data_IF_502389939482
#
_entry.id   IF_502389939482
#
_cell.length_a   1.000
_cell.length_b   1.000
_cell.length_c   1.000
_cell.angle_alpha   90.00
_cell.angle_beta   90.00
_cell.angle_gamma   90.00
#
_symmetry.space_group_name_H-M   'P 1'
#
loop_
_entity.id
_entity.type
_entity.pdbx_description
1 polymer ?
#
# COMPACT_ATOMS: atom_id res chain seq x y z
N UNK A 1 -18.64 -20.82 -3.24
CA UNK A 1 -17.05 -21.71 -3.16
C UNK A 1 -17.67 -22.93 -3.44
N UNK A 2 -16.52 -23.69 -4.75
CA UNK A 2 -16.60 -24.41 -5.34
C UNK A 2 -15.89 -25.40 -5.14
N UNK A 3 -16.08 -26.31 -4.76
CA UNK A 3 -15.26 -28.07 -4.52
C UNK A 3 -15.26 -28.69 -5.57
N UNK A 4 -14.67 -29.23 -6.50
CA UNK A 4 -14.80 -30.11 -7.17
C UNK A 4 -13.34 -31.06 -7.41
N UNK A 5 -13.78 -32.04 -7.21
CA UNK A 5 -12.79 -33.48 -7.61
C UNK A 5 -13.43 -34.22 -8.45
N UNK A 6 -13.75 -34.21 -10.29
CA UNK A 6 -14.30 -35.42 -10.70
C UNK A 6 -14.16 -35.50 -12.06
N UNK A 7 -13.74 -36.29 -13.05
CA UNK A 7 -13.11 -36.71 -13.85
C UNK A 7 -13.48 -36.92 -15.05
N UNK A 8 -14.90 -36.81 -15.01
CA UNK A 8 -16.00 -37.14 -15.87
C UNK A 8 -16.79 -35.92 -16.44
N UNK A 9 -16.72 -35.49 -17.65
CA UNK A 9 -17.81 -34.39 -18.04
C UNK A 9 -18.93 -34.18 -17.99
N UNK A 10 -19.49 -36.42 -18.37
CA UNK A 10 -20.91 -36.29 -18.72
C UNK A 10 -21.55 -36.94 -17.44
N UNK A 11 -20.75 -36.95 -16.02
CA UNK A 11 -21.51 -37.10 -14.51
C UNK A 11 -21.39 -35.38 -13.89
N UNK A 12 -20.99 -34.84 -14.74
CA UNK A 12 -21.68 -33.09 -14.18
C UNK A 12 -23.01 -32.15 -14.51
N UNK A 13 -24.34 -33.06 -14.93
CA UNK A 13 -25.54 -32.15 -14.94
C UNK A 13 -26.40 -32.39 -13.69
N UNK A 14 -25.92 -32.59 -12.64
CA UNK A 14 -26.66 -32.50 -11.61
C UNK A 14 -26.37 -30.84 -10.85
N UNK A 15 -27.38 -30.54 -10.13
CA UNK A 15 -26.95 -28.95 -9.12
C UNK A 15 -27.73 -29.12 -7.76
N UNK A 16 -27.03 -28.48 -6.39
CA UNK A 16 -27.70 -28.72 -5.32
C UNK A 16 -28.64 -27.54 -5.52
N UNK A 17 -29.64 -27.65 -5.01
CA UNK A 17 -30.73 -26.41 -4.92
C UNK A 17 -31.43 -25.95 -3.17
N UNK A 18 -31.78 -25.16 -3.30
CA UNK A 18 -32.44 -24.74 -1.97
C UNK A 18 -33.88 -23.90 -2.38
N UNK A 19 -35.09 -23.96 -1.84
CA UNK A 19 -36.32 -23.27 -2.83
C UNK A 19 -36.43 -22.37 -1.64
N UNK A 20 -36.58 -21.58 -1.28
CA UNK A 20 -37.28 -20.29 -0.46
C UNK A 20 -38.24 -19.54 -0.36
N UNK A 21 -38.94 -19.82 -1.76
CA UNK A 21 -40.42 -19.04 -2.00
C UNK A 21 -41.38 -18.96 -1.14
N UNK A 22 -41.31 -19.90 0.15
CA UNK A 22 -42.51 -19.87 0.83
C UNK A 22 -42.39 -19.46 1.89
N UNK A 23 -41.06 -19.06 2.40
CA UNK A 23 -40.60 -18.45 3.44
C UNK A 23 -40.67 -17.19 3.47
N UNK A 24 -41.01 -16.74 5.41
CA UNK A 24 -40.77 -15.24 5.33
C UNK A 24 -39.72 -15.05 5.87
N UNK A 25 -39.59 -13.76 6.67
CA UNK A 25 -38.11 -13.64 7.50
C UNK A 25 -38.48 -14.34 8.16
N UNK A 26 -37.00 -15.12 8.87
CA UNK A 26 -36.95 -15.40 9.61
C UNK A 26 -35.38 -16.62 10.16
N UNK A 27 -34.88 -17.35 10.62
CA UNK A 27 -34.48 -18.51 10.58
C UNK A 27 -34.97 -19.86 10.71
N UNK A 28 -34.41 -20.29 9.50
CA UNK A 28 -35.16 -21.69 8.95
C UNK A 28 -33.78 -22.89 8.43
N UNK A 29 -34.10 -23.68 8.90
CA UNK A 29 -33.61 -25.45 8.53
C UNK A 29 -33.89 -25.57 7.10
N UNK A 30 -33.22 -25.64 6.56
CA UNK A 30 -33.73 -25.78 4.99
C UNK A 30 -33.03 -26.73 4.38
N UNK A 31 -33.82 -28.12 3.74
CA UNK A 31 -33.13 -29.19 3.13
C UNK A 31 -32.42 -28.55 1.66
N UNK A 32 -31.64 -29.48 1.55
CA UNK A 32 -30.35 -29.34 0.29
C UNK A 32 -31.06 -30.41 -0.87
N UNK A 33 -31.68 -30.02 -2.33
CA UNK A 33 -32.47 -31.27 -3.06
C UNK A 33 -30.85 -30.80 -4.00
N UNK A 34 -30.61 -31.98 -4.68
CA UNK A 34 -29.92 -32.30 -5.31
C UNK A 34 -31.32 -32.49 -6.82
N UNK A 35 -30.97 -31.63 -8.21
CA UNK A 35 -31.35 -31.69 -8.97
C UNK A 35 -30.93 -31.92 -10.87
N UNK A 36 -31.35 -32.80 -11.44
CA UNK A 36 -30.58 -33.64 -12.41
C UNK A 36 -29.74 -34.14 -12.26
N UNK A 37 -30.11 -35.21 -11.28
CA UNK A 37 -28.91 -36.45 -10.87
C UNK A 37 -28.80 -37.47 -12.00
N UNK A 38 -28.17 -38.27 -13.12
CA UNK A 38 -28.44 -38.87 -14.33
C UNK A 38 -28.69 -40.04 -13.60
N UNK A 39 -29.31 -40.63 -14.47
CA UNK A 39 -29.76 -42.18 -14.27
C UNK A 39 -28.58 -43.13 -14.09
N UNK A 40 -28.50 -44.10 -12.96
CA UNK A 40 -27.64 -45.25 -12.36
C UNK A 40 -26.49 -44.79 -11.54
N UNK A 41 -26.73 -43.66 -10.99
CA UNK A 41 -25.72 -42.73 -9.78
C UNK A 41 -26.70 -42.77 -8.53
N UNK A 42 -25.87 -43.02 -7.55
CA UNK A 42 -26.93 -42.34 -6.21
C UNK A 42 -25.78 -41.33 -5.42
N UNK A 43 -26.36 -40.34 -5.25
CA UNK A 43 -25.53 -39.29 -4.07
C UNK A 43 -26.52 -38.99 -3.09
N UNK A 44 -25.24 -38.87 -2.04
CA UNK A 44 -26.04 -38.38 -0.79
C UNK A 44 -25.11 -37.03 -0.16
N UNK A 45 -26.07 -36.11 0.25
CA UNK A 45 -26.50 -34.93 0.78
C UNK A 45 -25.51 -35.00 2.15
N UNK A 46 -24.32 -34.71 2.92
CA UNK A 46 -24.20 -34.19 4.22
C UNK A 46 -23.75 -32.63 4.24
N UNK A 47 -24.13 -32.13 5.08
CA UNK A 47 -25.18 -32.30 5.82
C UNK A 47 -26.29 -32.12 4.74
N UNK A 48 -27.59 -32.49 5.35
CA UNK A 48 -29.05 -32.47 4.65
C UNK A 48 -29.42 -31.33 4.64
N UNK A 49 -29.42 -30.59 5.47
CA UNK A 49 -29.76 -29.35 5.36
C UNK A 49 -28.86 -28.29 5.77
N UNK A 50 -29.20 -26.78 5.90
CA UNK A 50 -28.83 -25.63 5.71
C UNK A 50 -29.45 -24.93 6.64
N UNK A 51 -28.63 -24.22 7.46
CA UNK A 51 -29.21 -23.03 8.77
C UNK A 51 -28.83 -21.86 7.46
N UNK A 52 -30.21 -20.84 7.05
CA UNK A 52 -30.67 -20.18 6.55
C UNK A 52 -31.17 -18.55 7.47
N UNK A 53 -30.74 -17.50 7.39
CA UNK A 53 -31.67 -16.28 7.84
C UNK A 53 -32.46 -15.53 6.79
N UNK A 54 -33.41 -15.69 6.66
CA UNK A 54 -34.44 -14.52 5.69
C UNK A 54 -34.44 -13.49 6.48
N UNK A 55 -34.37 -12.26 5.79
CA UNK A 55 -34.21 -10.53 6.48
C UNK A 55 -35.50 -9.83 5.37
N UNK A 56 -35.85 -9.03 5.44
CA UNK A 56 -35.98 -7.67 4.66
C UNK A 56 -34.71 -7.12 3.66
N UNK A 57 -34.99 -7.30 2.38
CA UNK A 57 -34.19 -6.56 2.11
C UNK A 57 -34.08 -4.90 2.37
N UNK A 58 -32.87 -4.36 2.17
CA UNK A 58 -32.96 -2.52 2.80
C UNK A 58 -31.44 -2.71 2.18
N UNK A 59 -31.57 -1.13 1.11
CA UNK A 59 -30.57 -0.31 1.06
C UNK A 59 -30.51 1.30 1.69
N UNK A 60 -29.07 1.55 1.79
CA UNK A 60 -28.86 2.58 2.99
C UNK A 60 -27.38 3.08 2.46
N UNK A 61 -27.28 4.26 2.63
CA UNK A 61 -26.08 5.42 1.98
C UNK A 61 -25.23 4.95 3.60
N UNK A 62 -23.63 5.04 3.22
CA UNK A 62 -23.17 5.15 4.39
C UNK A 62 -21.71 5.72 4.06
N UNK A 63 -20.88 6.36 5.16
CA UNK A 63 -19.74 6.91 4.88
C UNK A 63 -18.45 5.65 4.45
N UNK A 64 -17.43 6.05 4.00
CA UNK A 64 -16.53 5.49 3.74
C UNK A 64 -15.30 5.74 5.06
N UNK A 65 -14.96 4.72 5.41
CA UNK A 65 -13.50 5.22 6.16
C UNK A 65 -12.62 4.83 5.65
N UNK A 66 -11.86 5.53 5.99
CA UNK A 66 -10.11 4.57 4.77
C UNK A 66 -9.48 4.38 6.59
N UNK A 67 -8.82 3.10 6.12
CA UNK A 67 -7.98 2.49 7.15
C UNK A 67 -6.46 2.22 6.86
N UNK A 68 -5.52 2.16 7.59
CA UNK A 68 -4.09 1.60 7.45
C UNK A 68 -3.90 1.41 8.72
N UNK A 69 -3.05 0.14 8.69
CA UNK A 69 -2.33 -0.75 10.09
C UNK A 69 -1.16 0.12 10.59
N UNK A 70 -1.26 0.96 11.71
CA UNK A 70 0.21 1.15 12.21
C UNK A 70 1.16 -0.21 12.01
N UNK A 71 0.95 -1.25 11.92
CA UNK A 71 1.94 -2.08 11.64
C UNK A 71 2.69 -2.59 10.30
N UNK A 72 1.90 -1.62 9.49
CA UNK A 72 2.44 -1.47 8.09
C UNK A 72 3.70 -0.52 7.81
N UNK A 73 3.75 0.73 8.92
CA UNK A 73 4.74 1.66 8.94
C UNK A 73 5.62 1.22 9.36
N UNK A 74 7.17 1.56 8.85
CA UNK A 74 8.27 1.57 9.82
C UNK A 74 8.41 2.37 10.18
N UNK A 75 9.70 2.07 11.34
CA UNK A 75 9.97 2.78 12.29
C UNK A 75 10.02 4.26 12.13
N UNK A 76 9.82 5.31 13.29
CA UNK A 76 10.15 6.86 12.40
C UNK A 76 9.23 7.41 11.60
N UNK A 77 8.24 6.17 10.84
CA UNK A 77 7.49 6.71 9.28
C UNK A 77 6.06 6.80 10.48
N UNK A 78 5.31 8.06 9.99
CA UNK A 78 3.60 8.85 10.35
C UNK A 78 2.56 8.19 9.09
N UNK A 79 1.41 8.05 9.37
CA UNK A 79 0.22 8.29 8.25
C UNK A 79 0.19 10.25 8.00
N UNK A 80 0.32 10.96 7.68
CA UNK A 80 -0.19 11.96 7.26
C UNK A 80 -1.42 12.28 6.90
N UNK A 81 -2.28 11.80 5.78
CA UNK A 81 -3.40 11.42 5.68
C UNK A 81 -4.04 10.84 4.78
N UNK A 82 -4.91 10.18 5.20
CA UNK A 82 -5.97 8.81 3.95
C UNK A 82 -6.83 9.77 3.63
N UNK A 83 -7.23 9.42 2.46
CA UNK A 83 -8.72 9.36 1.29
C UNK A 83 -8.99 8.72 0.67
N UNK A 84 -9.93 8.86 0.43
CA UNK A 84 -11.08 7.92 -0.68
C UNK A 84 -11.66 8.38 -1.60
N UNK A 85 -11.69 8.29 -2.98
CA UNK A 85 -12.14 9.26 -3.58
C UNK A 85 -14.02 8.48 -3.84
N UNK A 86 -14.35 7.04 -3.03
CA UNK A 86 -15.88 7.55 -3.25
C UNK A 86 -16.38 7.68 -1.40
N UNK A 87 -16.52 8.91 -1.21
CA UNK A 87 -16.78 9.32 0.27
C UNK A 87 -18.08 8.42 0.68
N UNK A 88 -18.97 8.53 0.00
CA UNK A 88 -20.30 7.72 0.32
C UNK A 88 -20.62 6.51 -0.85
N UNK A 89 -21.01 5.12 0.15
CA UNK A 89 -21.67 4.48 -1.09
C UNK A 89 -22.95 3.42 -0.83
N UNK A 90 -23.75 3.16 -1.52
CA UNK A 90 -24.78 2.47 -1.27
C UNK A 90 -24.75 1.40 -0.79
N UNK A 91 -25.07 0.54 0.54
CA UNK A 91 -24.92 -0.69 0.90
C UNK A 91 -26.52 -1.49 0.83
N UNK A 92 -26.44 -2.58 -0.14
CA UNK A 92 -27.62 -3.51 0.57
C UNK A 92 -27.46 -4.66 1.41
N UNK A 93 -28.54 -4.80 2.57
CA UNK A 93 -28.44 -6.31 2.87
C UNK A 93 -29.93 -6.18 3.42
N UNK A 94 -29.82 -7.39 4.30
CA UNK A 94 -31.03 -7.63 5.47
C UNK A 94 -31.34 -6.43 6.40
N UNK A 95 -32.04 -6.41 6.86
CA UNK A 95 -32.38 -5.05 7.72
C UNK A 95 -31.91 -5.12 8.75
N UNK A 96 -31.55 -6.51 9.58
CA UNK A 96 -30.75 -6.50 10.70
C UNK A 96 -29.32 -6.57 10.59
N UNK A 97 -28.73 -7.04 9.76
CA UNK A 97 -27.58 -6.67 9.10
C UNK A 97 -27.22 -5.54 9.09
N UNK A 98 -28.11 -4.55 8.42
CA UNK A 98 -27.68 -2.78 7.77
C UNK A 98 -28.00 -2.12 9.61
N UNK A 99 -28.18 -2.81 10.48
CA UNK A 99 -28.38 -2.17 12.13
C UNK A 99 -26.96 -2.33 12.58
N UNK A 100 -26.49 -3.63 12.15
CA UNK A 100 -25.07 -3.72 12.73
C UNK A 100 -23.92 -3.27 11.92
N UNK A 101 -24.14 -2.64 11.30
CA UNK A 101 -23.03 -2.02 10.18
C UNK A 101 -22.63 -0.86 11.46
N UNK A 102 -21.59 -0.92 11.29
CA UNK A 102 -20.34 0.00 12.61
C UNK A 102 -19.68 0.90 11.18
N UNK A 103 -19.52 0.38 10.29
CA UNK A 103 -18.46 0.84 9.86
C UNK A 103 -18.25 0.38 7.70
N UNK A 104 -18.37 1.30 6.45
CA UNK A 104 -17.29 0.92 5.59
C UNK A 104 -16.13 0.90 5.34
N UNK A 105 -15.34 0.18 5.56
CA UNK A 105 -14.25 0.40 5.60
C UNK A 105 -13.38 0.09 4.40
N UNK A 106 -12.59 1.05 3.62
CA UNK A 106 -11.73 1.03 3.07
C UNK A 106 -10.49 0.76 3.21
N UNK A 107 -10.07 -0.32 3.53
CA UNK A 107 -8.50 -0.78 4.50
C UNK A 107 -6.98 -1.09 3.16
N UNK A 108 -6.18 -0.41 3.63
CA UNK A 108 -4.89 -0.65 3.11
C UNK A 108 -4.72 -2.23 2.69
N UNK A 109 -4.21 -3.24 1.77
CA UNK A 109 -4.22 -4.67 1.73
C UNK A 109 -2.92 -4.78 2.40
N UNK A 110 -3.07 -6.16 3.52
CA UNK A 110 -1.74 -6.75 4.41
C UNK A 110 -0.95 -6.44 4.20
N UNK A 111 -0.72 -7.22 2.60
CA UNK A 111 0.66 -7.53 2.06
C UNK A 111 1.29 -5.66 1.56
N UNK A 112 1.08 -4.96 1.76
CA UNK A 112 1.62 -3.74 1.20
C UNK A 112 2.38 -2.98 3.10
N UNK A 113 3.56 -2.27 2.19
CA UNK A 113 4.10 -1.85 3.54
C UNK A 113 3.81 -0.24 3.27
N UNK A 114 3.97 0.60 4.16
CA UNK A 114 4.13 2.19 3.69
C UNK A 114 5.49 2.61 3.86
N UNK A 115 6.32 2.09 2.99
CA UNK A 115 7.55 2.87 3.11
C UNK A 115 7.46 4.55 2.02
N UNK A 116 6.19 4.73 1.33
CA UNK A 116 6.38 5.44 0.70
C UNK A 116 4.83 6.15 0.28
N UNK A 117 4.12 7.09 0.03
CA UNK A 117 2.79 7.31 -0.49
C UNK A 117 1.91 6.23 -1.11
N UNK A 118 1.15 6.10 -0.65
CA UNK A 118 0.51 4.87 -1.40
C UNK A 118 -0.84 5.18 -2.52
N UNK A 119 -1.16 4.40 -3.43
CA UNK A 119 -2.27 5.09 -4.58
C UNK A 119 -2.19 3.44 -5.19
N UNK A 120 -4.15 2.89 -4.84
CA UNK A 120 -4.17 2.50 -5.38
C UNK A 120 -5.96 1.61 -5.33
N UNK A 121 -6.62 0.94 -6.07
CA UNK A 121 -8.44 0.27 -5.76
C UNK A 121 -8.11 -0.56 -4.74
N UNK A 122 -8.97 -0.48 -3.77
CA UNK A 122 -9.20 -1.46 -2.28
C UNK A 122 -10.50 -1.61 -2.41
N UNK A 123 -11.19 -2.68 -1.91
CA UNK A 123 -11.94 -3.25 -2.26
C UNK A 123 -13.17 -2.51 -0.92
N UNK A 124 -13.94 -2.73 -0.43
CA UNK A 124 -15.20 -2.20 0.41
C UNK A 124 -15.65 -2.80 1.16
N UNK A 125 -15.60 -2.74 2.95
CA UNK A 125 -16.26 -3.86 3.42
C UNK A 125 -17.19 -3.68 4.33
N UNK A 126 -18.12 -4.09 4.71
CA UNK A 126 -19.06 -3.70 5.53
C UNK A 126 -18.17 -4.50 6.59
N UNK A 127 -18.44 -3.58 7.96
CA UNK A 127 -17.58 -4.43 9.47
C UNK A 127 -18.95 -3.89 10.72
N UNK A 128 -19.11 -4.78 11.25
CA UNK A 128 -19.40 -4.41 12.24
C UNK A 128 -18.43 -3.92 13.90
N UNK A 129 -19.07 -4.01 14.84
CA UNK A 129 -18.37 -3.00 16.14
C UNK A 129 -17.34 -3.97 16.70
N UNK A 130 -16.95 -5.04 16.05
CA UNK A 130 -15.89 -6.33 16.29
C UNK A 130 -14.99 -5.99 15.25
N UNK A 131 -14.93 -5.46 14.02
CA UNK A 131 -14.57 -5.28 13.30
C UNK A 131 -14.73 -7.00 11.93
N UNK A 132 -15.76 -7.45 12.41
CA UNK A 132 -16.19 -8.94 11.53
C UNK A 132 -17.05 -8.27 9.98
N UNK A 133 -16.66 -8.87 9.01
CA UNK A 133 -16.81 -8.72 7.78
C UNK A 133 -18.48 -8.55 8.13
N UNK A 134 -19.63 -8.11 7.59
CA UNK A 134 -21.19 -8.66 7.52
C UNK A 134 -21.39 -8.83 5.89
N UNK A 135 -22.36 -9.76 5.67
CA UNK A 135 -22.41 -9.71 4.42
C UNK A 135 -23.08 -8.58 3.81
N UNK A 136 -22.86 -8.14 2.35
CA UNK A 136 -23.31 -7.33 1.94
C UNK A 136 -23.33 -6.53 0.55
N UNK A 137 -23.86 -6.40 -0.25
CA UNK A 137 -23.58 -5.87 -1.25
C UNK A 137 -23.71 -4.19 -1.60
N UNK A 138 -22.69 -3.79 -1.94
CA UNK A 138 -21.95 -2.56 -1.84
C UNK A 138 -21.32 -1.84 -3.07
N UNK A 139 -22.16 -0.69 -3.83
CA UNK A 139 -22.17 0.05 -5.09
C UNK A 139 -21.27 1.27 -4.91
N UNK A 140 -20.32 1.74 -5.50
CA UNK A 140 -19.44 1.09 -5.87
C UNK A 140 -18.53 0.20 -5.34
N UNK A 141 -18.58 -1.00 -5.43
CA UNK A 141 -17.82 -2.33 -4.96
C UNK A 141 -16.11 -2.08 -4.18
N UNK A 142 -15.59 -1.11 -4.95
CA UNK A 142 -14.03 -1.12 -4.67
C UNK A 142 -14.31 0.70 -5.29
N UNK A 143 -12.85 1.27 -4.29
CA UNK A 143 -12.86 2.87 -4.05
C UNK A 143 -11.44 2.86 -4.29
N UNK A 144 -10.90 4.27 -4.62
CA UNK A 144 -9.73 4.82 -4.77
C UNK A 144 -9.20 5.19 -3.48
N UNK A 145 -8.16 4.63 -3.05
CA UNK A 145 -7.14 4.80 -1.47
C UNK A 145 -6.41 5.47 -1.58
N UNK A 146 -5.85 6.82 -1.13
CA UNK A 146 -4.25 7.52 -1.23
C UNK A 146 -4.11 7.38 0.45
N UNK A 147 -2.76 6.93 0.54
CA UNK A 147 -2.30 7.28 2.02
C UNK A 147 -1.36 8.34 1.98
N UNK A 148 -0.75 9.25 2.43
CA UNK A 148 -0.05 10.08 2.68
C UNK A 148 1.25 9.65 4.00
N UNK A 149 2.46 9.67 3.56
CA UNK A 149 3.31 9.07 4.50
C UNK A 149 4.12 10.35 4.77
N UNK A 150 4.54 10.85 6.25
CA UNK A 150 5.93 11.77 6.60
C UNK A 150 6.77 10.69 7.20
N UNK A 151 7.51 11.03 6.26
CA UNK A 151 9.09 10.18 6.53
C UNK A 151 10.45 10.93 7.97
N UNK A 152 10.38 10.21 8.97
CA UNK A 152 11.60 11.20 9.50
C UNK A 152 12.60 11.45 8.39
N UNK A 153 13.33 12.66 9.24
CA UNK A 153 14.32 13.34 8.22
C UNK A 153 15.31 13.58 9.43
N UNK A 154 16.55 13.81 8.38
CA UNK A 154 18.08 14.24 9.71
C UNK A 154 19.03 15.44 7.98
N UNK A 155 18.99 16.27 8.60
CA UNK A 155 20.07 16.90 8.18
C UNK A 155 21.56 17.23 8.36
N UNK A 156 22.11 16.65 7.20
CA UNK A 156 23.72 16.07 7.47
C UNK A 156 24.34 16.85 6.40
N UNK A 157 25.70 17.68 6.97
CA UNK A 157 26.94 18.24 6.28
C UNK A 157 26.87 17.35 4.88
N UNK A 158 27.29 17.56 3.87
CA UNK A 158 28.39 17.53 2.93
C UNK A 158 29.82 17.55 3.16
N UNK A 159 30.23 16.94 2.59
CA UNK A 159 31.69 16.85 2.40
C UNK A 159 32.34 16.50 1.27
N UNK A 160 32.92 17.62 0.73
CA UNK A 160 33.72 17.06 -0.59
C UNK A 160 35.01 16.43 -0.38
N UNK A 161 35.23 15.29 -1.29
CA UNK A 161 36.12 14.55 -1.33
C UNK A 161 36.62 14.95 -2.52
N UNK A 162 37.80 15.30 -2.94
CA UNK A 162 38.58 15.46 -4.30
C UNK A 162 39.32 13.95 -4.61
N UNK A 163 39.06 13.54 -5.95
CA UNK A 163 39.43 12.42 -6.66
C UNK A 163 40.34 12.79 -7.74
N UNK A 164 41.45 11.62 -7.84
CA UNK A 164 42.32 11.92 -9.50
C UNK A 164 43.31 13.03 -9.39
N UNK A 165 44.40 13.15 -10.39
CA UNK A 165 45.69 14.03 -10.29
C UNK A 165 45.01 15.32 -10.43
N UNK A 166 46.04 16.34 -9.84
CA UNK A 166 46.61 17.48 -9.60
C UNK A 166 47.24 17.66 -10.90
N UNK A 167 46.98 18.69 -11.41
CA UNK A 167 47.81 19.66 -12.45
C UNK A 167 48.81 20.22 -12.08
N UNK A 168 50.07 19.69 -12.12
CA UNK A 168 51.32 19.97 -12.29
C UNK A 168 51.74 21.72 -12.44
N UNK A 169 51.01 22.02 -13.27
CA UNK A 169 51.09 23.77 -13.10
C UNK A 169 50.27 24.58 -11.76
N UNK A 170 49.48 23.83 -10.96
CA UNK A 170 48.54 24.31 -9.90
C UNK A 170 49.21 23.85 -8.25
N UNK A 171 48.85 24.50 -7.59
CA UNK A 171 49.31 24.30 -6.24
C UNK A 171 48.30 23.33 -5.09
N UNK A 172 46.95 24.34 -5.76
CA UNK A 172 45.89 23.42 -5.30
C UNK A 172 44.74 23.44 -5.86
N UNK A 173 43.45 23.01 -5.67
CA UNK A 173 42.27 23.24 -6.27
C UNK A 173 40.96 23.30 -5.03
N UNK A 174 40.75 24.92 -4.85
CA UNK A 174 39.84 25.34 -4.19
C UNK A 174 38.21 24.61 -4.21
N UNK A 175 37.27 24.15 -3.54
CA UNK A 175 36.06 23.80 -4.08
C UNK A 175 35.21 24.66 -3.22
N UNK A 176 34.07 24.62 -3.78
CA UNK A 176 33.37 25.79 -3.16
C UNK A 176 31.23 24.43 -3.55
N UNK A 177 30.89 24.51 -2.63
CA UNK A 177 29.64 23.60 -2.73
C UNK A 177 28.53 24.80 -2.60
N UNK A 178 27.15 24.25 -3.34
CA UNK A 178 25.97 25.53 -3.29
C UNK A 178 25.33 25.13 -2.05
N UNK A 179 25.07 23.40 -1.45
CA UNK A 179 24.72 23.33 -0.61
C UNK A 179 25.42 22.70 0.52
N UNK A 180 25.51 23.44 1.86
CA UNK A 180 26.99 22.35 2.88
C UNK A 180 25.80 21.41 3.62
N UNK A 181 24.62 21.35 3.31
CA UNK A 181 23.64 20.38 4.32
C UNK A 181 22.56 19.70 3.01
N UNK A 182 22.36 18.69 3.59
CA UNK A 182 21.20 17.85 2.46
C UNK A 182 19.95 16.98 3.98
N UNK A 183 19.29 16.85 3.43
CA UNK A 183 18.17 16.38 4.02
C UNK A 183 17.91 15.06 3.83
N UNK A 184 18.19 13.82 4.64
CA UNK A 184 18.06 12.74 4.37
C UNK A 184 16.61 12.45 5.03
N UNK A 185 16.16 11.32 4.64
CA UNK A 185 14.68 10.49 5.03
C UNK A 185 14.81 9.15 4.84
N UNK A 186 14.10 8.70 5.81
CA UNK A 186 14.19 6.73 5.82
C UNK A 186 14.05 6.50 7.50
N UNK A 187 14.37 4.97 7.14
CA UNK A 187 14.21 4.12 8.85
C UNK A 187 14.98 5.11 9.96
N UNK A 188 14.70 5.27 11.14
CA UNK A 188 15.36 5.64 11.90
C UNK A 188 16.98 5.60 12.34
N UNK A 189 17.00 4.04 12.19
CA UNK A 189 18.59 3.18 12.22
C UNK A 189 19.60 3.62 11.30
N UNK A 190 18.91 4.11 9.95
CA UNK A 190 19.54 4.24 8.71
C UNK A 190 20.02 5.45 8.71
N UNK A 191 19.14 6.58 9.65
CA UNK A 191 19.65 8.30 9.51
C UNK A 191 20.44 8.12 10.79
N UNK A 192 20.06 7.53 11.77
CA UNK A 192 21.34 7.68 12.90
C UNK A 192 22.77 7.11 12.72
N UNK A 193 22.85 5.95 11.62
CA UNK A 193 24.22 5.57 11.17
C UNK A 193 25.00 6.55 10.02
N UNK A 194 24.02 7.52 9.77
CA UNK A 194 24.58 8.72 8.65
C UNK A 194 24.55 9.94 9.25
N UNK A 195 25.96 10.37 9.68
CA UNK A 195 26.29 12.28 10.03
C UNK A 195 26.85 12.71 9.31
N UNK A 196 27.51 12.54 7.77
CA UNK A 196 27.94 13.58 6.94
C UNK A 196 27.87 12.12 5.85
N UNK A 197 27.38 12.81 4.60
CA UNK A 197 27.45 12.39 2.94
C UNK A 197 28.86 13.22 2.15
N UNK A 198 29.08 12.09 1.70
CA UNK A 198 30.60 12.60 0.68
C UNK A 198 30.15 12.95 -1.00
N UNK A 199 30.23 14.01 -1.07
CA UNK A 199 30.19 14.57 -2.55
C UNK A 199 32.28 14.76 -3.66
N UNK A 200 32.16 13.23 -4.25
CA UNK A 200 32.93 12.90 -4.74
C UNK A 200 33.26 14.18 -6.01
N UNK A 201 34.34 14.96 -6.30
CA UNK A 201 34.77 15.32 -7.51
C UNK A 201 36.12 15.01 -8.26
N UNK A 202 36.34 14.30 -9.24
CA UNK A 202 37.43 14.72 -10.25
C UNK A 202 38.13 15.58 -10.07
N UNK A 203 39.40 15.56 -10.36
CA UNK A 203 40.04 16.97 -10.08
C UNK A 203 41.11 16.61 -11.92
N UNK A 204 41.42 15.54 -11.77
CA UNK A 204 41.72 15.65 -13.37
C UNK A 204 41.62 16.07 -14.19
N UNK A 205 42.83 16.97 -15.34
CA UNK A 205 42.68 17.47 -16.13
C UNK A 205 41.91 19.23 -16.16
N UNK A 206 41.70 19.22 -14.27
CA UNK A 206 41.00 20.55 -14.21
C UNK A 206 42.11 21.44 -14.50
N UNK A 207 42.17 22.64 -15.03
CA UNK A 207 43.02 23.69 -15.27
C UNK A 207 42.32 25.16 -15.51
N UNK A 208 41.09 25.08 -15.36
CA UNK A 208 40.31 26.36 -15.15
C UNK A 208 38.92 26.26 -14.39
N UNK A 209 38.26 27.22 -13.54
CA UNK A 209 37.59 27.57 -13.40
C UNK A 209 35.74 26.39 -13.82
N UNK A 210 35.86 25.79 -13.24
CA UNK A 210 34.94 24.41 -13.37
C UNK A 210 33.78 23.87 -12.51
N UNK A 211 32.23 24.38 -13.11
CA UNK A 211 31.22 23.76 -12.11
C UNK A 211 31.34 22.38 -12.64
N UNK A 212 30.89 21.51 -11.61
CA UNK A 212 30.39 20.07 -11.47
C UNK A 212 29.19 19.52 -10.63
N UNK A 213 28.09 19.04 -11.38
CA UNK A 213 27.18 18.08 -10.71
C UNK A 213 27.31 17.24 -10.31
N UNK A 214 27.29 16.72 -8.85
CA UNK A 214 28.14 15.79 -8.06
C UNK A 214 27.09 15.02 -7.37
N UNK A 215 26.27 14.01 -7.54
CA UNK A 215 24.54 13.07 -6.68
C UNK A 215 25.37 12.74 -5.27
N UNK A 216 24.67 12.92 -4.81
CA UNK A 216 24.77 12.33 -3.35
C UNK A 216 23.96 10.74 -3.10
N UNK A 217 24.96 10.36 -2.23
CA UNK A 217 25.11 8.68 -2.42
C UNK A 217 24.91 8.39 -0.56
N UNK A 218 23.63 7.81 -0.56
CA UNK A 218 23.18 7.53 1.07
C UNK A 218 22.26 6.56 0.99
N UNK A 219 23.24 5.40 1.40
CA UNK A 219 22.59 3.57 1.34
C UNK A 219 21.43 3.73 2.10
N UNK A 220 20.18 3.30 1.86
CA UNK A 220 19.02 3.02 3.26
C UNK A 220 18.25 4.30 3.07
N UNK A 221 18.37 5.08 2.63
CA UNK A 221 17.67 6.63 2.92
C UNK A 221 17.80 7.32 1.68
N UNK A 222 17.12 8.77 1.40
CA UNK A 222 16.43 9.46 -0.01
C UNK A 222 17.53 10.50 0.51
N UNK A 223 17.82 11.56 -0.48
CA UNK A 223 18.68 12.20 0.24
C UNK A 223 17.73 13.23 -0.96
N UNK A 224 17.68 14.61 -0.12
CA UNK A 224 17.29 16.24 -0.62
C UNK A 224 18.43 17.18 -0.24
N UNK A 225 18.66 17.67 -1.77
CA UNK A 225 18.58 17.52 -2.90
C UNK A 225 19.29 16.32 -3.15
N UNK A 226 19.49 15.68 -4.59
CA UNK A 226 20.07 14.38 -5.09
C UNK A 226 21.38 14.62 -5.08
N UNK A 227 21.38 15.80 -5.78
CA UNK A 227 22.78 16.26 -6.70
C UNK A 227 23.00 17.76 -6.10
N UNK A 228 24.24 17.64 -5.65
CA UNK A 228 24.98 19.66 -5.66
C UNK A 228 25.81 19.56 -6.35
N UNK A 229 26.05 21.07 -6.74
CA UNK A 229 26.71 21.37 -7.17
C UNK A 229 27.82 22.13 -6.74
N UNK A 230 29.33 21.53 -7.02
CA UNK A 230 30.22 22.04 -6.89
C UNK A 230 31.63 22.93 -7.83
N UNK A 231 31.99 23.91 -7.03
CA UNK A 231 32.50 24.92 -8.21
C UNK A 231 34.12 24.24 -7.52
N UNK A 232 34.93 24.15 -8.97
CA UNK A 232 36.45 23.81 -8.74
C UNK A 232 37.36 25.31 -9.56
N UNK A 233 38.16 25.95 -8.41
CA UNK A 233 38.60 26.82 -8.67
C UNK A 233 40.15 26.68 -8.81
N UNK A 234 40.94 26.61 -9.84
CA UNK A 234 42.72 26.14 -9.77
C UNK A 234 43.40 27.12 -8.91
N UNK A 235 44.19 26.95 -8.32
CA UNK A 235 44.92 27.85 -7.42
C UNK A 235 46.61 28.04 -8.41
N UNK A 236 47.25 28.82 -8.76
CA UNK A 236 48.73 28.32 -10.04
C UNK A 236 49.41 28.30 -7.92
N UNK A 237 50.92 28.04 -8.56
CA UNK A 237 51.80 27.75 -8.09
C UNK A 237 52.62 29.10 -7.96
N UNK A 238 52.59 30.04 -6.83
CA UNK A 238 53.26 31.05 -6.93
C UNK A 238 55.22 31.43 -7.46
N UNK A 239 55.34 31.47 -8.66
CA UNK A 239 56.60 31.82 -8.84
C UNK A 239 57.71 32.82 -8.24
#
# INVERSE_FOLDING_TARGET
MCITNEENSDTRNFFLSVDLTKLKTGKFDVPIRIEQLPGGVTATIEPKTMNITLEDKVKKEFEVTPKADSTQLPEGFTIDSLSVSDEKVKVTAGEESIKKIQAIEAALPNDVNLNENYSGTVTLHAVDSTGKILPSQIEPSTTHLKVVVNKLTKDVPVKVTQKGTLDKTLSSIKTKISDKTVTLSGEKSALEAINEVEASVDISGVVKETKVTVPIRATGVSADPKEVEVTLTPVKISG
#
